data_IF_796213436717
#
_entry.id   IF_796213436717
#
_cell.length_a   1.000
_cell.length_b   1.000
_cell.length_c   1.000
_cell.angle_alpha   90.00
_cell.angle_beta   90.00
_cell.angle_gamma   90.00
#
_symmetry.space_group_name_H-M   'P 1'
#
loop_
_entity.id
_entity.type
_entity.pdbx_description
1 polymer ?
#
# COMPACT_ATOMS: atom_id res chain seq x y z
N UNK A 1 -9.17 20.10 -2.62
CA UNK A 1 -8.29 18.65 -1.89
C UNK A 1 -9.47 17.59 -2.70
N UNK A 2 -9.06 16.66 -2.30
CA UNK A 2 -9.94 15.33 -2.56
C UNK A 2 -10.32 14.76 -1.54
N UNK A 3 -11.42 13.58 -1.89
CA UNK A 3 -11.82 13.12 -0.58
C UNK A 3 -11.06 11.72 -0.69
N UNK A 4 -11.30 11.05 0.80
CA UNK A 4 -10.51 10.58 0.75
C UNK A 4 -11.66 8.86 1.69
N UNK A 5 -11.41 7.65 1.48
CA UNK A 5 -11.91 6.78 1.11
C UNK A 5 -11.46 5.83 1.95
N UNK A 6 -11.66 4.81 3.42
CA UNK A 6 -11.05 4.15 3.68
C UNK A 6 -10.80 2.54 3.26
N UNK A 7 -9.52 2.04 3.33
CA UNK A 7 -9.31 0.73 2.77
C UNK A 7 -10.27 -0.71 2.97
N UNK A 8 -10.46 -0.38 4.17
CA UNK A 8 -11.85 -0.95 3.85
C UNK A 8 -13.10 -1.54 2.92
N UNK A 9 -13.27 -0.56 2.70
CA UNK A 9 -13.99 -0.34 1.63
C UNK A 9 -13.71 -0.61 0.34
N UNK A 10 -12.51 -0.78 -0.30
CA UNK A 10 -11.65 -1.01 -1.77
C UNK A 10 -11.51 -2.32 -0.97
N UNK A 11 -10.73 -2.85 -0.05
CA UNK A 11 -10.63 -4.83 -0.06
C UNK A 11 -11.83 -5.22 0.95
N UNK A 12 -12.42 -4.83 1.24
CA UNK A 12 -13.55 -5.53 1.90
C UNK A 12 -13.18 -6.40 3.16
N UNK A 13 -11.54 -5.86 3.71
CA UNK A 13 -11.74 -6.11 5.15
C UNK A 13 -10.67 -4.95 5.65
N UNK A 14 -10.44 -5.50 7.18
CA UNK A 14 -9.26 -4.57 7.74
C UNK A 14 -8.62 -5.44 8.32
N UNK A 15 -7.47 -6.55 7.63
CA UNK A 15 -6.92 -7.64 7.83
C UNK A 15 -6.46 -8.75 6.87
N UNK A 16 -5.16 -9.13 6.98
CA UNK A 16 -4.51 -10.01 6.10
C UNK A 16 -3.97 -10.75 6.48
N UNK A 17 -4.06 -12.39 6.17
CA UNK A 17 -2.91 -13.44 6.58
C UNK A 17 -1.65 -12.74 7.32
N UNK A 18 -1.14 -13.24 7.98
CA UNK A 18 -0.12 -12.40 9.05
C UNK A 18 1.46 -12.71 7.60
N UNK A 19 0.80 -14.14 6.90
CA UNK A 19 2.34 -14.05 6.06
C UNK A 19 2.34 -12.82 5.18
N UNK A 20 1.59 -12.69 4.58
CA UNK A 20 0.63 -11.33 3.79
C UNK A 20 1.42 -10.29 4.30
N UNK A 21 1.02 -10.24 5.56
CA UNK A 21 1.53 -9.21 6.22
C UNK A 21 3.33 -8.63 6.19
N UNK A 22 3.83 -9.83 6.56
CA UNK A 22 5.25 -9.39 6.42
C UNK A 22 5.60 -9.62 5.24
N UNK A 23 5.12 -9.60 4.46
CA UNK A 23 5.39 -9.92 2.87
C UNK A 23 5.35 -7.92 2.69
N UNK A 24 4.22 -7.37 3.05
CA UNK A 24 3.74 -5.97 2.70
C UNK A 24 4.80 -5.27 3.73
N UNK A 25 4.87 -5.52 4.80
CA UNK A 25 5.75 -5.01 6.16
C UNK A 25 7.38 -4.39 5.20
N UNK A 26 7.66 -5.64 4.51
CA UNK A 26 8.96 -5.77 3.82
C UNK A 26 9.40 -4.99 2.92
N UNK A 27 8.27 -5.22 1.78
CA UNK A 27 7.98 -4.20 0.56
C UNK A 27 7.56 -2.64 1.20
N UNK A 28 7.14 -2.09 2.16
CA UNK A 28 7.01 -0.73 2.47
C UNK A 28 8.21 -0.33 2.90
N UNK A 29 9.23 -1.10 3.64
CA UNK A 29 10.48 -0.93 5.04
C UNK A 29 11.35 -0.18 3.16
N UNK A 30 11.40 -1.28 2.39
CA UNK A 30 11.98 -0.60 1.21
C UNK A 30 11.56 0.60 0.36
N UNK A 31 10.35 0.44 0.41
CA UNK A 31 9.64 1.88 -0.54
C UNK A 31 10.35 2.81 0.37
N UNK A 32 9.93 2.98 2.05
CA UNK A 32 10.73 4.03 2.80
C UNK A 32 11.73 4.18 2.07
N UNK A 33 12.61 3.48 1.86
CA UNK A 33 13.94 3.99 2.04
C UNK A 33 14.43 4.31 0.34
N UNK A 34 13.48 3.85 -0.53
CA UNK A 34 13.70 4.24 -1.79
C UNK A 34 13.03 5.63 -2.32
N UNK A 35 12.37 5.94 -1.22
CA UNK A 35 11.77 6.94 -1.59
C UNK A 35 10.49 7.27 -2.32
N UNK A 36 9.79 6.07 -1.99
CA UNK A 36 8.52 5.57 -3.13
C UNK A 36 7.27 6.27 -2.09
N UNK A 37 7.26 5.74 -0.84
CA UNK A 37 6.18 6.24 0.58
C UNK A 37 6.73 7.09 1.07
N UNK A 38 6.40 7.71 2.30
CA UNK A 38 6.68 8.47 3.21
C UNK A 38 5.96 7.37 4.58
N UNK A 39 6.27 8.05 5.56
CA UNK A 39 6.41 7.19 6.84
C UNK A 39 4.57 7.48 7.29
N UNK A 40 4.37 8.84 6.63
CA UNK A 40 2.83 9.31 7.23
C UNK A 40 1.71 8.60 5.78
N UNK A 41 2.35 8.82 4.93
CA UNK A 41 1.86 8.05 3.59
C UNK A 41 2.03 6.49 2.86
N UNK A 42 1.92 5.95 3.77
CA UNK A 42 2.41 4.56 3.19
C UNK A 42 1.22 3.34 2.09
N UNK A 43 0.09 4.14 1.78
CA UNK A 43 -0.81 3.87 1.30
C UNK A 43 -0.29 4.12 -0.63
N UNK A 44 0.40 4.82 -0.03
CA UNK A 44 1.30 5.08 -1.56
C UNK A 44 2.01 3.82 -2.37
N UNK A 45 2.25 3.50 -1.75
CA UNK A 45 3.21 1.56 -2.31
C UNK A 45 1.54 1.27 -3.06
N UNK A 46 0.45 1.25 -2.16
CA UNK A 46 -0.99 0.32 -3.04
C UNK A 46 -1.43 0.90 -4.26
N UNK A 47 -0.88 2.36 -4.34
CA UNK A 47 -1.37 3.24 -5.11
C UNK A 47 -0.26 2.66 -6.46
N UNK A 48 0.94 2.74 -5.99
CA UNK A 48 2.35 2.04 -7.15
C UNK A 48 2.15 1.29 -7.54
N UNK A 49 1.89 0.35 -6.63
CA UNK A 49 1.85 -1.14 -7.61
C UNK A 49 0.41 -1.37 -8.45
N UNK A 50 -0.64 -0.83 -8.03
CA UNK A 50 -2.10 -1.07 -8.99
C UNK A 50 -1.36 -0.30 -9.93
N UNK A 51 -0.97 0.92 -9.73
CA UNK A 51 -0.91 1.43 -11.37
C UNK A 51 0.39 0.54 -12.56
N UNK A 52 1.41 0.21 -11.58
CA UNK A 52 1.94 -0.44 -12.55
C UNK A 52 1.38 -1.95 -12.64
N UNK A 53 0.72 -2.55 -12.28
CA UNK A 53 0.00 -3.38 -12.55
C UNK A 53 -0.90 -3.21 -13.78
N UNK A 54 -1.70 -2.06 -13.76
CA UNK A 54 -2.49 -1.69 -14.79
C UNK A 54 -1.47 -1.67 -16.35
N UNK A 55 -0.41 -1.22 -15.72
CA UNK A 55 0.02 -0.52 -17.16
C UNK A 55 0.89 -2.06 -17.78
N UNK A 56 0.87 -2.95 -17.18
CA UNK A 56 1.85 -3.86 -17.72
C UNK A 56 1.35 -5.09 -17.90
#
# INVERSE_FOLDING_TARGET
AGEWTYLTKIFGSNSVPKEAAEVIEQALKKAEKEGVVTKRNRWQLIEYLAADYLAG
#
